data_IF_830722705020
#
_entry.id   IF_830722705020
#
_cell.length_a   1.000
_cell.length_b   1.000
_cell.length_c   1.000
_cell.angle_alpha   90.00
_cell.angle_beta   90.00
_cell.angle_gamma   90.00
#
_symmetry.space_group_name_H-M   'P 1'
#
loop_
_entity.id
_entity.type
_entity.pdbx_description
1 polymer ?
#
# COMPACT_ATOMS: atom_id res chain seq x y z
N UNK A 1 -2.91 20.08 5.60
CA UNK A 1 -1.57 20.01 5.91
C UNK A 1 -0.62 19.18 4.58
N UNK A 2 0.12 20.15 4.92
CA UNK A 2 1.38 19.11 4.19
C UNK A 2 2.34 18.11 4.85
N UNK A 3 2.43 17.03 4.23
CA UNK A 3 2.96 16.04 5.03
C UNK A 3 4.87 16.43 4.58
N UNK A 4 5.48 15.85 5.99
CA UNK A 4 6.81 15.87 6.23
C UNK A 4 7.35 14.76 4.86
N UNK A 5 8.30 15.10 5.04
CA UNK A 5 9.40 13.55 4.18
C UNK A 5 9.22 12.28 4.95
N UNK A 6 9.65 12.31 6.21
CA UNK A 6 9.34 11.53 7.24
C UNK A 6 7.89 10.69 7.78
N UNK A 7 6.96 11.60 7.57
CA UNK A 7 5.70 10.88 7.58
C UNK A 7 5.12 9.87 6.47
N UNK A 8 5.35 10.90 4.88
CA UNK A 8 5.81 10.09 4.09
C UNK A 8 6.43 8.54 3.85
N UNK A 9 7.64 8.64 4.29
CA UNK A 9 8.51 7.28 4.52
C UNK A 9 8.13 6.12 5.20
N UNK A 10 7.97 6.55 6.58
CA UNK A 10 7.00 6.12 7.46
C UNK A 10 5.74 5.71 7.40
N UNK A 11 4.49 6.14 6.78
CA UNK A 11 3.78 5.55 6.21
C UNK A 11 3.74 4.04 5.23
N UNK A 12 4.22 4.71 4.20
CA UNK A 12 5.14 3.59 3.05
C UNK A 12 5.62 2.59 4.11
N UNK A 13 6.88 2.82 4.77
CA UNK A 13 6.90 1.60 5.30
C UNK A 13 6.00 0.46 6.55
N UNK A 14 5.61 1.14 6.86
CA UNK A 14 3.81 1.11 7.45
C UNK A 14 3.22 -0.29 7.07
N UNK A 15 3.10 0.38 5.29
CA UNK A 15 2.54 -0.08 4.63
C UNK A 15 2.87 -1.33 4.10
N UNK A 16 3.88 -1.62 3.73
CA UNK A 16 4.89 -2.79 3.36
C UNK A 16 5.31 -3.51 4.50
N UNK A 17 5.39 -3.59 5.48
CA UNK A 17 5.11 -4.36 6.56
C UNK A 17 3.69 -5.25 7.03
N UNK A 18 3.14 -4.09 6.22
CA UNK A 18 1.58 -4.56 6.52
C UNK A 18 1.45 -5.84 5.79
N UNK A 19 1.73 -5.32 4.20
CA UNK A 19 1.84 -6.40 2.93
C UNK A 19 2.91 -7.60 3.00
N UNK A 20 3.91 -7.62 3.75
CA UNK A 20 4.79 -8.45 3.96
C UNK A 20 3.91 -9.67 4.59
N UNK A 21 3.05 -9.33 5.96
CA UNK A 21 1.82 -9.90 6.69
C UNK A 21 0.97 -10.55 5.53
N UNK A 22 0.54 -9.29 4.61
CA UNK A 22 -0.56 -10.48 3.50
C UNK A 22 0.09 -11.66 2.60
N UNK A 23 1.61 -11.14 2.42
CA UNK A 23 2.09 -12.31 1.67
C UNK A 23 2.05 -13.53 2.24
N UNK A 24 2.49 -13.57 3.42
CA UNK A 24 3.08 -14.92 4.61
C UNK A 24 1.53 -15.63 5.07
N UNK A 25 0.33 -14.94 4.71
CA UNK A 25 -0.76 -15.33 4.69
C UNK A 25 -1.41 -15.27 3.43
N UNK A 26 -1.20 -15.08 2.46
CA UNK A 26 -2.09 -15.57 1.38
C UNK A 26 -2.10 -16.95 1.22
N UNK A 27 -3.88 -17.23 0.89
CA UNK A 27 -4.38 -18.23 0.55
C UNK A 27 -4.94 -18.86 1.51
N UNK A 28 -4.62 -18.40 2.98
CA UNK A 28 -5.13 -18.96 4.27
C UNK A 28 -6.78 -18.17 5.00
N UNK A 29 -7.14 -17.31 3.66
CA UNK A 29 -8.64 -16.65 4.12
C UNK A 29 -8.64 -15.46 4.58
N UNK A 30 -9.58 -14.86 4.83
CA UNK A 30 -9.56 -13.31 5.06
C UNK A 30 -9.53 -13.51 6.58
N UNK A 31 -8.37 -11.83 6.85
CA UNK A 31 -7.80 -12.07 7.93
C UNK A 31 -8.73 -10.17 8.80
N UNK A 32 -9.48 -10.40 9.32
CA UNK A 32 -10.38 -9.00 9.60
C UNK A 32 -9.37 -8.47 9.77
N UNK A 33 -8.46 -8.30 10.80
CA UNK A 33 -7.13 -7.45 11.17
C UNK A 33 -5.86 -6.57 10.45
N UNK A 34 -5.82 -7.30 9.77
CA UNK A 34 -4.92 -7.03 8.21
C UNK A 34 -6.03 -6.28 7.12
N UNK A 35 -7.23 -6.75 6.68
CA UNK A 35 -7.85 -6.15 6.27
C UNK A 35 -8.14 -4.28 6.23
N UNK A 36 -8.37 -4.47 8.04
CA UNK A 36 -8.66 -2.45 8.63
C UNK A 36 -7.44 -2.42 8.16
N UNK A 37 -6.47 -2.89 8.21
CA UNK A 37 -5.03 -1.91 8.43
C UNK A 37 -4.38 -1.79 7.03
N UNK A 38 -4.76 -2.32 6.06
CA UNK A 38 -5.20 -1.71 4.59
C UNK A 38 -6.00 -0.84 4.63
N UNK A 39 -7.31 -1.19 4.78
CA UNK A 39 -8.05 0.43 5.08
C UNK A 39 -7.60 1.51 5.66
N UNK A 40 -6.25 1.48 6.39
CA UNK A 40 -6.48 2.54 7.48
C UNK A 40 -5.12 3.01 6.51
N UNK A 41 -4.22 1.94 6.07
CA UNK A 41 -3.08 2.27 5.04
C UNK A 41 -3.58 3.26 3.90
N UNK A 42 -5.12 2.70 3.45
CA UNK A 42 -5.33 3.07 2.18
C UNK A 42 -5.97 4.84 2.07
N UNK A 43 -6.18 4.94 3.29
CA UNK A 43 -7.25 6.13 3.84
C UNK A 43 -5.90 7.29 3.83
N UNK A 44 -5.09 6.85 4.08
CA UNK A 44 -3.97 7.90 4.49
C UNK A 44 -3.00 8.50 3.47
N UNK A 45 -2.71 6.83 2.76
CA UNK A 45 -1.39 6.81 1.45
C UNK A 45 -2.38 7.78 0.57
N UNK A 46 -3.71 7.88 0.27
CA UNK A 46 -4.08 8.12 -0.86
C UNK A 46 -4.63 9.78 -0.96
N UNK A 47 -4.37 10.28 0.83
CA UNK A 47 -4.28 11.71 0.74
C UNK A 47 -2.83 12.46 0.74
N UNK A 48 -1.96 12.04 0.85
CA UNK A 48 -0.94 11.89 1.17
C UNK A 48 -0.27 12.33 -0.83
N UNK A 49 -0.53 11.24 -1.12
CA UNK A 49 -0.72 11.21 -3.01
C UNK A 49 -1.41 11.98 -3.69
N UNK A 50 -2.56 12.62 -3.15
CA UNK A 50 -3.80 12.95 -4.38
C UNK A 50 -4.19 12.12 -4.83
N UNK A 51 -5.56 12.74 -5.58
CA UNK A 51 -6.12 12.09 -6.58
C UNK A 51 -5.88 11.07 -7.61
N UNK A 52 -4.83 11.61 -8.36
CA UNK A 52 -4.00 10.73 -9.02
C UNK A 52 -2.88 9.23 -8.68
N UNK A 53 -2.52 9.49 -7.82
CA UNK A 53 -1.69 8.55 -6.60
C UNK A 53 -2.83 7.73 -6.36
N UNK A 54 -3.96 8.05 -5.68
CA UNK A 54 -4.90 7.40 -4.73
C UNK A 54 -5.50 6.08 -5.46
N UNK A 55 -5.50 5.64 -6.90
CA UNK A 55 -5.63 4.80 -7.44
C UNK A 55 -4.38 3.86 -7.73
N UNK A 56 -3.29 3.76 -7.34
CA UNK A 56 -2.49 3.00 -7.20
C UNK A 56 -2.43 2.41 -5.63
N UNK A 57 -2.61 3.37 -4.97
CA UNK A 57 -2.87 2.73 -3.21
C UNK A 57 -3.91 1.97 -3.27
N UNK A 58 -4.92 2.66 -4.16
CA UNK A 58 -6.14 1.44 -3.78
C UNK A 58 -5.80 0.57 -4.42
N UNK A 59 -5.50 0.01 -5.47
CA UNK A 59 -4.90 -0.82 -6.56
C UNK A 59 -3.97 -1.79 -5.71
N UNK A 60 -3.29 -1.35 -5.03
CA UNK A 60 -2.16 -2.11 -4.19
C UNK A 60 -2.44 -2.92 -2.94
N UNK A 61 -3.50 -1.91 -2.08
CA UNK A 61 -4.27 -2.32 -1.12
C UNK A 61 -5.56 -3.51 -1.45
N UNK A 62 -6.33 -3.20 -2.70
CA UNK A 62 -7.25 -4.25 -3.21
C UNK A 62 -6.39 -5.32 -3.88
N UNK A 63 -5.49 -5.53 -4.57
CA UNK A 63 -4.42 -6.61 -4.17
C UNK A 63 -4.03 -7.96 -3.28
N UNK A 64 -3.69 -6.95 -2.47
CA UNK A 64 -3.66 -7.70 -0.73
C UNK A 64 -4.51 -8.48 -0.46
N UNK A 65 -5.78 -7.27 -0.56
CA UNK A 65 -7.09 -8.30 0.27
C UNK A 65 -7.64 -9.42 -0.39
N UNK A 66 -7.41 -9.44 -2.12
CA UNK A 66 -7.86 -10.57 -3.05
C UNK A 66 -6.32 -11.70 -2.72
N UNK A 67 -5.70 -11.62 -2.47
CA UNK A 67 -4.37 -12.36 -1.77
C UNK A 67 -4.61 -13.14 -0.90
N UNK A 68 -5.35 -12.66 -0.01
CA UNK A 68 -5.99 -13.50 1.35
C UNK A 68 -6.88 -14.21 1.11
N UNK A 69 -8.04 -13.84 0.32
CA UNK A 69 -9.15 -14.78 0.03
C UNK A 69 -9.36 -15.40 -0.61
N UNK A 70 -8.13 -15.75 -1.73
CA UNK A 70 -8.35 -16.37 -2.65
C UNK A 70 -7.52 -17.98 -2.45
N UNK A 71 -8.26 -19.19 -3.26
CA UNK A 71 -7.15 -20.30 -3.12
C UNK A 71 -5.96 -20.21 -3.80
N UNK A 72 -5.77 -19.72 -4.86
CA UNK A 72 -4.83 -19.61 -6.02
C UNK A 72 -4.07 -17.94 -6.10
N UNK A 73 -3.64 -17.28 -4.62
CA UNK A 73 -3.09 -16.14 -4.79
C UNK A 73 -1.98 -15.76 -5.86
N UNK A 74 -1.79 -16.23 -6.55
CA UNK A 74 0.09 -16.11 -7.25
C UNK A 74 -0.31 -15.06 -7.86
N UNK A 75 -1.51 -14.37 -8.84
CA UNK A 75 -1.69 -13.51 -9.65
C UNK A 75 -1.54 -12.54 -8.85
N UNK A 76 -2.66 -12.00 -7.68
CA UNK A 76 -2.81 -11.20 -7.01
C UNK A 76 -1.74 -11.02 -6.28
N UNK A 77 -0.80 -11.73 -5.65
CA UNK A 77 0.66 -11.49 -5.28
C UNK A 77 1.78 -10.82 -5.86
N UNK A 78 1.61 -11.23 -7.17
CA UNK A 78 2.13 -10.28 -8.33
C UNK A 78 2.19 -9.21 -8.32
N UNK A 79 0.58 -8.91 -8.52
CA UNK A 79 -0.11 -7.61 -9.11
C UNK A 79 0.03 -6.90 -7.70
N UNK A 80 0.42 -7.28 -6.60
CA UNK A 80 0.47 -6.51 -5.05
C UNK A 80 1.69 -6.02 -5.14
N UNK A 81 2.89 -6.90 -5.76
CA UNK A 81 4.22 -6.45 -5.50
C UNK A 81 4.59 -5.37 -6.70
N UNK A 82 4.20 -5.66 -7.96
CA UNK A 82 3.70 -4.60 -8.75
C UNK A 82 3.76 -3.52 -8.80
N UNK A 83 2.19 -3.30 -7.67
CA UNK A 83 1.76 -1.88 -7.49
C UNK A 83 2.33 -1.17 -6.38
N UNK A 84 2.44 -2.13 -5.24
CA UNK A 84 3.97 -1.59 -4.34
C UNK A 84 4.67 -0.76 -4.94
N UNK A 85 5.53 -1.40 -5.55
CA UNK A 85 7.15 -0.80 -6.95
C UNK A 85 6.35 0.47 -7.22
N UNK A 86 5.39 0.36 -7.74
CA UNK A 86 5.03 1.76 -8.64
C UNK A 86 4.51 2.96 -7.68
N UNK A 87 3.96 2.66 -6.47
CA UNK A 87 3.77 3.35 -5.63
C UNK A 87 5.07 4.10 -4.73
N UNK A 88 5.63 2.91 -4.35
CA UNK A 88 7.45 3.02 -3.88
C UNK A 88 7.93 4.57 -5.07
N UNK A 89 8.23 4.23 -6.28
CA UNK A 89 8.29 5.57 -6.96
C UNK A 89 7.36 6.60 -6.76
N UNK A 90 6.70 6.24 -7.10
CA UNK A 90 5.62 8.15 -6.72
C UNK A 90 6.02 8.87 -5.47
N UNK A 91 6.21 8.17 -4.08
CA UNK A 91 6.01 8.56 -3.05
C UNK A 91 7.79 8.85 -2.83
N UNK A 92 8.62 8.65 -3.42
CA UNK A 92 10.03 8.84 -3.73
C UNK A 92 9.72 10.22 -4.15
N UNK A 93 9.25 10.48 -5.62
CA UNK A 93 9.21 11.85 -5.96
C UNK A 93 8.00 12.54 -5.09
N UNK A 94 7.53 12.12 -4.48
CA UNK A 94 6.86 13.02 -3.64
C UNK A 94 7.12 13.29 -2.50
N UNK A 95 8.25 12.75 -1.46
CA UNK A 95 9.06 12.91 -0.14
C UNK A 95 10.53 13.92 -1.15
N UNK A 96 10.79 13.77 -2.27
CA UNK A 96 11.66 14.53 -2.81
C UNK A 96 11.31 16.08 -2.90
N UNK A 97 9.87 16.18 -3.80
CA UNK A 97 9.29 17.51 -3.47
C UNK A 97 8.91 17.66 -2.10
N UNK A 98 8.38 17.06 -1.08
CA UNK A 98 8.54 17.88 0.35
C UNK A 98 9.77 18.66 0.91
N UNK A 99 10.54 17.96 0.69
CA UNK A 99 12.03 18.25 0.67
C UNK A 99 12.50 19.14 0.49
N UNK A 100 12.16 20.23 -0.97
CA UNK A 100 12.69 20.84 -1.10
C UNK A 100 11.33 22.10 -1.10
N UNK A 101 11.08 21.52 -0.47
CA UNK A 101 9.84 23.16 0.16
C UNK A 101 9.69 23.81 1.17
#
# INVERSE_FOLDING_TARGET
MPYTPEQIEAEFQRLSATLARVQARAGRGLDYELERRLDAHRRTLSDMVGADGAVLVLDTVNAGKQAMGQERPGDYLAAMETSRRTLALVLRRLRHRAEAA
#
